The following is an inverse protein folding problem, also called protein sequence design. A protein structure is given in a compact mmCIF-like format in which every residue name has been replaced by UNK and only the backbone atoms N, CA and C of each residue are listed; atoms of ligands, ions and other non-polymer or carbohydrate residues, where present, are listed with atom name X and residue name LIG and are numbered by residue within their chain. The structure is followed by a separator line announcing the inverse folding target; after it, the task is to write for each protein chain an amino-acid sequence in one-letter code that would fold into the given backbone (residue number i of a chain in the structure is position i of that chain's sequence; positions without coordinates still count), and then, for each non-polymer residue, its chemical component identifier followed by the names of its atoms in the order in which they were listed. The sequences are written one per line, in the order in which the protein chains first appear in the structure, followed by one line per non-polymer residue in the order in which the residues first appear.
data_IF_334608551932
#
_entry.id   IF_334608551932
#
_cell.length_a   1.000
_cell.length_b   1.000
_cell.length_c   1.000
_cell.angle_alpha   90.00
_cell.angle_beta   90.00
_cell.angle_gamma   90.00
#
_symmetry.space_group_name_H-M   'P 1'
#
loop_
_entity.id
_entity.type
_entity.pdbx_description
1 polymer ?
#
# COMPACT_ATOMS: atom_id res chain seq x y z
N UNK A 1 8.82 1.80 14.99
CA UNK A 1 9.53 1.86 13.39
C UNK A 1 8.64 2.20 12.70
N UNK A 2 8.83 2.53 11.54
CA UNK A 2 7.91 3.29 10.58
C UNK A 2 8.61 2.53 9.02
N UNK A 3 7.86 2.28 8.21
CA UNK A 3 7.78 1.36 6.91
C UNK A 3 6.83 2.08 6.31
N UNK A 4 7.77 2.83 5.20
CA UNK A 4 6.75 3.23 4.00
C UNK A 4 7.26 2.39 3.01
N UNK A 5 6.03 2.16 1.76
CA UNK A 5 6.33 1.23 0.89
C UNK A 5 5.35 2.44 -0.64
N UNK A 6 6.71 2.24 -1.09
CA UNK A 6 5.94 3.72 -2.05
C UNK A 6 5.28 2.65 -3.81
N UNK A 7 4.45 3.02 -3.94
CA UNK A 7 3.63 2.09 -5.00
C UNK A 7 3.95 2.99 -6.59
N UNK A 8 5.15 2.25 -7.54
CA UNK A 8 5.10 3.20 -8.65
C UNK A 8 4.94 2.00 -9.73
N UNK A 9 4.22 2.31 -10.76
CA UNK A 9 3.87 1.69 -11.95
C UNK A 9 5.17 1.08 -12.53
N UNK A 10 6.28 1.84 -12.67
CA UNK A 10 7.72 1.37 -13.42
C UNK A 10 8.87 1.43 -12.45
N UNK A 11 9.13 0.60 -11.53
CA UNK A 11 10.35 0.61 -10.66
C UNK A 11 12.03 1.51 -11.69
N UNK A 12 12.38 0.98 -12.56
CA UNK A 12 13.21 1.90 -13.44
C UNK A 12 13.17 3.20 -12.98
N UNK A 13 11.88 3.93 -13.78
CA UNK A 13 11.61 5.01 -13.76
C UNK A 13 11.48 5.61 -12.84
N UNK A 14 11.02 5.08 -11.96
CA UNK A 14 10.29 5.58 -11.05
C UNK A 14 8.73 6.00 -11.25
N UNK A 15 7.82 5.61 -12.50
CA UNK A 15 6.71 6.77 -12.83
C UNK A 15 5.25 6.17 -11.97
N UNK A 16 4.97 6.48 -11.67
CA UNK A 16 4.00 6.46 -10.63
C UNK A 16 2.48 6.21 -11.34
N UNK A 17 1.73 5.61 -10.68
CA UNK A 17 0.05 5.17 -10.83
C UNK A 17 -0.63 6.18 -11.44
N UNK A 18 -1.66 6.15 -12.41
CA UNK A 18 -2.21 7.28 -13.04
C UNK A 18 -3.40 7.50 -11.24
N UNK A 19 -3.40 8.98 -10.95
CA UNK A 19 -4.24 9.45 -9.58
C UNK A 19 -5.42 8.77 -9.47
N UNK A 20 -6.15 8.53 -10.77
CA UNK A 20 -7.64 8.04 -11.00
C UNK A 20 -7.51 7.06 -10.21
N UNK A 21 -7.08 6.03 -10.15
CA UNK A 21 -6.81 4.95 -9.51
C UNK A 21 -7.07 4.71 -8.09
N UNK A 22 -6.37 5.98 -7.42
CA UNK A 22 -6.28 6.20 -6.04
C UNK A 22 -6.16 5.09 -5.58
N UNK A 23 -5.09 4.45 -5.78
CA UNK A 23 -4.49 3.01 -5.37
C UNK A 23 -3.93 2.44 -4.12
N UNK A 24 -3.51 3.63 -3.40
CA UNK A 24 -3.26 3.42 -1.80
C UNK A 24 -4.83 3.50 -0.78
N UNK A 25 -5.91 3.90 -1.46
CA UNK A 25 -7.27 4.06 -0.91
C UNK A 25 -7.80 2.27 -1.27
N UNK A 26 -7.59 1.72 -2.37
CA UNK A 26 -7.85 0.66 -2.93
C UNK A 26 -7.16 -0.43 -1.78
N UNK A 27 -5.94 -0.18 -1.62
CA UNK A 27 -4.88 -1.09 -0.72
C UNK A 27 -5.38 -1.02 0.81
N UNK A 28 -5.88 0.02 1.03
CA UNK A 28 -6.38 0.97 2.44
C UNK A 28 -7.85 -0.10 2.77
N UNK A 29 -8.48 0.09 2.01
CA UNK A 29 -9.76 -1.01 1.85
C UNK A 29 -9.44 -2.54 1.69
N UNK A 30 -8.76 -3.14 1.17
CA UNK A 30 -8.18 -4.83 1.06
C UNK A 30 -7.46 -4.80 2.22
N UNK A 31 -6.44 -4.02 3.24
CA UNK A 31 -6.22 -4.24 3.56
C UNK A 31 -7.20 -4.14 5.49
N UNK A 32 -7.42 -3.26 5.68
CA UNK A 32 -8.73 -3.40 6.61
C UNK A 32 -9.75 -4.42 6.15
N UNK A 33 -10.00 -5.12 5.49
CA UNK A 33 -10.87 -5.84 5.10
C UNK A 33 -10.00 -7.80 5.72
N UNK A 34 -8.74 -7.56 5.45
CA UNK A 34 -7.74 -8.69 6.02
C UNK A 34 -7.32 -8.34 7.42
N UNK A 35 -7.88 -7.39 8.51
CA UNK A 35 -7.50 -7.36 9.59
C UNK A 35 -6.21 -6.63 9.81
N UNK A 36 -5.92 -5.48 8.74
CA UNK A 36 -4.47 -5.13 9.06
C UNK A 36 -4.74 -3.39 8.89
N UNK A 37 -4.62 -2.79 9.82
CA UNK A 37 -4.92 -1.09 9.13
C UNK A 37 -3.22 -0.80 8.81
N UNK A 38 -3.42 0.28 8.18
CA UNK A 38 -2.49 0.98 7.63
C UNK A 38 -2.58 2.38 7.23
N UNK A 39 -1.29 3.47 7.24
CA UNK A 39 -1.79 4.75 6.89
C UNK A 39 -1.63 5.04 5.05
N UNK A 40 -2.41 5.02 4.57
CA UNK A 40 -2.60 5.71 3.16
C UNK A 40 -2.37 6.62 2.50
N UNK A 41 -2.09 6.93 1.30
CA UNK A 41 -1.28 8.62 1.38
C UNK A 41 -0.95 8.87 0.03
N UNK A 42 -2.05 9.65 -1.14
CA UNK A 42 -2.05 10.01 -2.49
C UNK A 42 -1.18 11.62 -2.87
N UNK A 43 -0.89 11.47 -3.54
CA UNK A 43 -0.28 12.78 -4.20
C UNK A 43 0.99 13.41 -3.50
N UNK A 44 1.46 12.57 -3.43
CA UNK A 44 3.02 12.34 -2.57
C UNK A 44 4.48 13.06 -3.09
N UNK A 45 4.19 12.91 -4.57
CA UNK A 45 5.52 13.52 -5.60
C UNK A 45 5.01 15.52 -5.48
N UNK A 46 3.99 16.04 -5.71
CA UNK A 46 3.52 17.58 -5.69
C UNK A 46 2.41 17.61 -5.53
N UNK A 47 1.49 16.63 -4.44
CA UNK A 47 0.03 17.02 -4.39
C UNK A 47 -1.16 16.64 -5.07
N UNK A 48 -0.38 15.83 -6.28
CA UNK A 48 -1.37 15.30 -7.41
C UNK A 48 -1.12 14.00 -7.62
N UNK A 49 0.18 13.57 -7.79
CA UNK A 49 0.86 12.17 -7.91
C UNK A 49 1.73 11.56 -6.97
N UNK A 50 1.28 9.63 -7.34
CA UNK A 50 1.99 9.20 -6.24
C UNK A 50 1.13 8.86 -4.98
N UNK A 51 1.75 7.37 -4.66
CA UNK A 51 0.48 6.16 -3.86
C UNK A 51 2.04 6.00 -3.22
N UNK A 52 1.46 5.85 -1.79
CA UNK A 52 1.89 5.31 -0.68
C UNK A 52 1.06 4.43 0.04
N UNK A 53 1.69 3.22 0.93
CA UNK A 53 1.47 3.35 2.30
C UNK A 53 2.54 3.13 3.59
N UNK A 54 1.84 3.30 4.60
CA UNK A 54 2.98 3.42 5.60
C UNK A 54 2.08 2.76 7.23
N UNK A 55 3.49 1.54 7.58
CA UNK A 55 3.16 0.93 8.67
C UNK A 55 3.61 1.01 9.66
N UNK A 56 3.26 1.12 10.95
CA UNK A 56 3.37 1.62 12.34
C UNK A 56 3.57 0.36 13.21
N UNK A 57 3.78 -0.66 13.46
CA UNK A 57 3.41 -2.37 14.15
C UNK A 57 3.97 -1.53 15.92
N UNK A 58 3.60 -2.11 16.52
CA UNK A 58 3.96 -1.05 18.21
C UNK A 58 5.49 -1.83 18.30
N UNK A 59 6.30 -1.69 18.92
CA UNK A 59 7.50 -2.08 19.63
C UNK A 59 7.66 -3.29 19.99
N UNK A 60 7.11 -3.38 20.64
CA UNK A 60 5.99 -4.94 21.02
C UNK A 60 6.00 -6.16 20.31
N UNK A 61 5.89 -5.75 18.96
CA UNK A 61 5.83 -7.15 17.89
C UNK A 61 6.95 -7.98 17.75
N UNK A 62 6.18 -9.23 17.89
CA UNK A 62 6.98 -10.44 17.34
C UNK A 62 7.48 -10.11 15.94
N UNK A 63 8.54 -11.32 15.78
CA UNK A 63 8.26 -11.94 14.15
C UNK A 63 7.25 -12.43 13.67
N UNK A 64 7.02 -13.60 14.09
CA UNK A 64 5.43 -13.47 13.56
C UNK A 64 4.31 -12.89 13.28
N UNK A 65 4.43 -11.97 14.42
CA UNK A 65 2.82 -10.79 13.80
C UNK A 65 3.52 -9.90 12.62
N UNK A 66 4.79 -9.95 12.67
CA UNK A 66 5.59 -9.29 11.71
C UNK A 66 5.39 -9.73 10.10
N UNK A 67 5.25 -11.55 10.10
CA UNK A 67 5.18 -12.56 8.95
C UNK A 67 4.02 -11.89 8.69
N UNK A 68 3.05 -11.21 9.39
CA UNK A 68 1.21 -12.00 9.25
C UNK A 68 1.26 -10.28 8.61
N UNK A 69 1.70 -9.36 9.29
CA UNK A 69 1.33 -7.58 8.65
C UNK A 69 2.11 -7.74 6.72
N UNK A 70 3.15 -8.40 6.59
CA UNK A 70 3.52 -8.37 5.84
C UNK A 70 2.68 -9.37 4.64
N UNK A 71 2.28 -10.88 4.90
CA UNK A 71 1.36 -11.41 4.16
C UNK A 71 -0.10 -10.21 3.90
N UNK A 72 -0.49 -10.29 4.74
CA UNK A 72 -1.85 -9.36 4.80
C UNK A 72 -1.65 -7.87 3.42
N UNK A 73 -0.46 -7.29 4.08
CA UNK A 73 0.30 -6.30 3.16
C UNK A 73 0.02 -6.87 1.77
N UNK A 74 0.42 -7.92 1.44
CA UNK A 74 0.96 -8.34 -0.32
C UNK A 74 -0.64 -8.83 -0.49
N UNK A 75 -1.17 -9.75 0.09
CA UNK A 75 -2.52 -9.75 -0.25
C UNK A 75 -3.31 -8.69 -0.55
N UNK A 76 -3.03 -7.81 0.25
CA UNK A 76 -4.14 -6.71 0.02
C UNK A 76 -3.38 -6.03 -1.24
N UNK A 77 -1.76 -5.43 -1.61
CA UNK A 77 -1.69 -4.71 -2.52
C UNK A 77 -1.86 -5.98 -3.81
N UNK A 78 -1.99 -7.02 -4.20
CA UNK A 78 -2.12 -8.21 -5.40
C UNK A 78 -4.01 -7.53 -5.14
N UNK A 79 -4.52 -7.65 -4.60
CA UNK A 79 -5.67 -7.82 -4.75
C UNK A 79 -6.36 -6.00 -5.41
N UNK A 80 -5.77 -4.96 -4.83
CA UNK A 80 -5.79 -3.89 -5.19
C UNK A 80 -5.36 -3.61 -6.38
N UNK A 81 -4.00 -4.21 -6.96
CA UNK A 81 -3.93 -4.53 -8.71
C UNK A 81 -5.06 -4.99 -9.18
N UNK A 82 -5.43 -5.92 -8.87
CA UNK A 82 -6.52 -6.58 -9.44
C UNK A 82 -7.87 -6.31 -9.95
N UNK A 83 -8.13 -5.19 -8.77
CA UNK A 83 -9.40 -4.43 -9.58
C UNK A 83 -9.53 -3.44 -10.39
N UNK A 84 -8.04 -3.24 -10.74
CA UNK A 84 -7.98 -2.00 -11.78
C UNK A 84 -7.72 -2.27 -13.26
N UNK A 85 -7.88 -3.72 -13.55
CA UNK A 85 -7.57 -3.94 -14.60
C UNK A 85 -8.97 -4.60 -15.59
N UNK A 86 -9.73 -3.37 -15.32
CA UNK A 86 -10.92 -3.62 -16.08
C UNK A 86 -10.78 -2.25 -17.52
N UNK A 87 -9.85 -2.80 -18.60
CA UNK A 87 -9.82 -2.01 -19.95
C UNK A 87 -9.82 -3.61 -20.57
#
# INVERSE_FOLDING_TARGET
MFVGVELVKDRASKTPFDPKRKLHALIKNQAMQRGLMVYPMGGTVDGRIGDHVLLAPPFICTERQIETIVERLGDAVDAALHLTTTE
#
